data_IF_168874134627
#
_entry.id   IF_168874134627
#
_cell.length_a   1.000
_cell.length_b   1.000
_cell.length_c   1.000
_cell.angle_alpha   90.00
_cell.angle_beta   90.00
_cell.angle_gamma   90.00
#
_symmetry.space_group_name_H-M   'P 1'
#
loop_
_entity.id
_entity.type
_entity.pdbx_description
1 polymer ?
#
# COMPACT_ATOMS: atom_id res chain seq x y z
N UNK A 1 -18.83 -22.24 0.49
CA UNK A 1 -17.32 -22.39 1.00
C UNK A 1 -17.05 -21.07 0.39
N UNK A 2 -16.15 -20.94 1.25
CA UNK A 2 -14.97 -19.42 1.16
C UNK A 2 -13.53 -19.88 0.91
N UNK A 3 -13.36 -19.20 -0.10
CA UNK A 3 -11.83 -19.79 -0.85
C UNK A 3 -10.87 -19.30 0.63
N UNK A 4 -10.04 -20.40 0.36
CA UNK A 4 -8.99 -20.33 1.28
C UNK A 4 -8.45 -19.43 1.14
N UNK A 5 -8.14 -18.78 2.47
CA UNK A 5 -7.36 -17.76 2.89
C UNK A 5 -5.75 -17.82 2.37
N UNK A 6 -5.33 -16.81 0.64
CA UNK A 6 -4.23 -17.02 0.31
C UNK A 6 -3.11 -16.84 1.58
N UNK A 7 -3.34 -16.26 2.91
CA UNK A 7 -2.59 -15.64 4.08
C UNK A 7 -2.39 -16.76 4.84
N UNK A 8 -2.56 -17.83 4.63
CA UNK A 8 -2.61 -19.38 5.59
C UNK A 8 -1.43 -20.35 4.77
N UNK A 9 -0.13 -19.45 4.48
CA UNK A 9 0.85 -19.93 4.19
C UNK A 9 1.63 -19.58 5.47
N UNK A 10 1.82 -20.93 6.33
CA UNK A 10 2.07 -21.21 7.67
C UNK A 10 3.40 -20.14 8.06
N UNK A 11 3.84 -19.64 8.44
CA UNK A 11 4.72 -19.42 9.15
C UNK A 11 6.15 -20.14 9.28
N UNK A 12 5.71 -21.16 8.55
CA UNK A 12 7.20 -22.14 8.19
C UNK A 12 8.07 -21.60 8.28
N UNK A 13 9.59 -21.43 8.73
CA UNK A 13 11.11 -21.54 8.17
C UNK A 13 11.52 -21.56 6.92
N UNK A 14 10.42 -20.44 6.08
CA UNK A 14 10.84 -19.38 5.16
C UNK A 14 12.41 -19.42 5.32
N UNK A 15 14.02 -19.16 4.94
CA UNK A 15 14.16 -18.24 4.99
C UNK A 15 14.42 -17.27 3.53
N UNK A 16 14.53 -16.31 3.95
CA UNK A 16 14.95 -15.40 3.02
C UNK A 16 15.88 -14.99 1.86
N UNK A 17 14.95 -15.10 0.78
CA UNK A 17 15.45 -15.16 -0.85
C UNK A 17 15.87 -13.78 -0.88
N UNK A 18 17.57 -13.71 -1.40
CA UNK A 18 18.31 -12.84 -1.43
C UNK A 18 18.93 -12.76 -3.03
N UNK A 19 18.25 -11.70 -4.23
CA UNK A 19 19.14 -12.08 -4.99
C UNK A 19 20.35 -11.07 -4.88
N UNK A 20 21.26 -11.91 -5.64
CA UNK A 20 22.87 -11.24 -6.11
C UNK A 20 22.83 -10.73 -7.09
N UNK A 21 23.55 -9.50 -7.75
CA UNK A 21 23.38 -9.26 -8.77
C UNK A 21 24.64 -8.03 -8.72
N UNK A 22 25.86 -8.35 -9.60
CA UNK A 22 26.56 -7.89 -9.74
C UNK A 22 27.60 -8.08 -10.84
N UNK A 23 28.85 -7.42 -11.65
CA UNK A 23 29.94 -7.44 -12.63
C UNK A 23 31.02 -7.13 -12.34
N UNK A 24 32.08 -7.66 -11.71
CA UNK A 24 33.46 -7.35 -11.71
C UNK A 24 34.52 -7.74 -12.98
N UNK A 25 33.73 -7.59 -14.11
CA UNK A 25 34.78 -8.21 -15.13
C UNK A 25 35.43 -6.62 -15.97
N UNK A 26 36.41 -6.68 -15.29
CA UNK A 26 37.38 -5.61 -15.74
C UNK A 26 37.46 -5.27 -16.74
N UNK A 27 37.44 -6.33 -18.24
CA UNK A 27 36.98 -5.97 -19.00
C UNK A 27 36.08 -5.13 -19.99
N UNK A 28 34.97 -4.40 -18.72
CA UNK A 28 33.70 -3.71 -19.48
C UNK A 28 34.46 -2.54 -18.90
N UNK A 29 33.74 -1.60 -19.58
CA UNK A 29 34.24 -0.07 -19.37
C UNK A 29 32.92 0.26 -18.32
N UNK A 30 33.03 0.53 -17.36
CA UNK A 30 31.83 1.23 -16.11
C UNK A 30 31.91 2.27 -15.83
N UNK A 31 30.85 3.26 -15.53
CA UNK A 31 31.01 4.96 -14.86
C UNK A 31 29.92 4.42 -13.64
N UNK A 32 30.42 4.89 -12.52
CA UNK A 32 32.01 4.92 -12.30
C UNK A 32 32.72 3.66 -12.83
N UNK A 33 33.79 4.04 -12.57
CA UNK A 33 34.71 2.72 -12.61
C UNK A 33 34.78 1.82 -11.62
N UNK A 34 35.13 0.45 -11.53
CA UNK A 34 35.32 -0.53 -10.50
C UNK A 34 36.62 -0.42 -9.63
N UNK A 35 37.09 -0.06 -8.50
CA UNK A 35 37.94 0.20 -7.75
C UNK A 35 38.12 -1.31 -7.05
N UNK A 36 39.78 -1.55 -6.90
CA UNK A 36 39.86 -2.68 -6.00
C UNK A 36 39.29 -3.79 -6.67
N UNK A 37 39.48 -4.81 -7.23
CA UNK A 37 38.64 -5.50 -8.14
C UNK A 37 39.20 -6.71 -7.14
N UNK A 38 40.36 -6.97 -6.47
CA UNK A 38 41.06 -8.24 -5.25
C UNK A 38 39.98 -8.08 -3.77
N UNK A 39 40.12 -6.92 -3.86
CA UNK A 39 39.26 -6.38 -2.63
C UNK A 39 38.11 -7.31 -3.18
N UNK A 40 37.54 -6.95 -3.55
CA UNK A 40 36.05 -6.90 -4.46
C UNK A 40 35.73 -8.89 -4.15
N UNK A 41 36.49 -9.27 -4.91
CA UNK A 41 36.28 -10.64 -5.23
C UNK A 41 36.31 -11.00 -3.59
N UNK A 42 37.40 -10.76 -2.76
CA UNK A 42 37.50 -11.03 -1.49
C UNK A 42 36.23 -11.04 -0.51
N UNK A 43 35.66 -9.74 -1.19
CA UNK A 43 34.33 -9.18 -0.27
C UNK A 43 33.32 -9.98 -0.70
N UNK A 44 32.91 -10.19 -1.84
CA UNK A 44 31.65 -11.02 -2.12
C UNK A 44 31.87 -12.89 -1.55
N UNK A 45 33.13 -13.12 -1.47
CA UNK A 45 33.29 -14.67 -0.73
C UNK A 45 32.90 -14.18 0.74
N UNK A 46 33.61 -13.12 1.81
CA UNK A 46 33.05 -12.77 2.81
C UNK A 46 31.86 -12.43 3.07
N UNK A 47 30.48 -12.04 1.62
CA UNK A 47 29.28 -11.62 2.10
C UNK A 47 28.95 -13.33 2.05
N UNK A 48 29.68 -14.16 0.58
CA UNK A 48 28.35 -15.40 0.60
C UNK A 48 28.76 -16.08 2.22
N UNK A 49 29.35 -16.09 2.80
CA UNK A 49 29.57 -16.65 4.45
C UNK A 49 28.62 -16.27 5.14
N UNK A 50 28.56 -14.74 4.96
CA UNK A 50 28.00 -14.08 6.12
C UNK A 50 26.30 -14.33 5.39
N UNK A 51 25.60 -13.84 4.33
CA UNK A 51 24.77 -14.42 4.11
C UNK A 51 24.24 -16.16 4.58
N UNK A 52 24.99 -16.86 4.46
CA UNK A 52 24.62 -18.18 4.35
C UNK A 52 24.35 -18.47 6.29
N UNK A 53 25.45 -17.90 7.41
CA UNK A 53 25.30 -18.01 8.99
C UNK A 53 24.10 -17.37 9.12
N UNK A 54 23.34 -16.15 8.32
CA UNK A 54 22.53 -15.51 8.47
C UNK A 54 21.44 -16.47 8.13
N UNK A 55 21.37 -17.71 7.91
CA UNK A 55 20.39 -17.98 7.21
C UNK A 55 19.49 -17.67 6.12
N UNK A 56 19.98 -17.01 4.91
CA UNK A 56 19.67 -16.72 3.86
C UNK A 56 19.77 -17.51 2.76
N UNK A 57 18.68 -17.47 1.99
CA UNK A 57 18.72 -18.52 0.62
C UNK A 57 19.32 -17.82 -0.36
N UNK A 58 20.41 -17.92 -1.42
CA UNK A 58 20.59 -17.25 -2.31
C UNK A 58 19.54 -17.40 -3.76
N UNK A 59 19.70 -16.11 -4.54
CA UNK A 59 18.99 -16.14 -5.95
C UNK A 59 19.89 -15.51 -6.57
N UNK A 60 20.35 -16.49 -7.59
CA UNK A 60 21.80 -15.98 -8.94
C UNK A 60 20.95 -16.49 -10.41
N UNK A 61 22.48 -15.87 -11.32
CA UNK A 61 21.64 -15.80 -12.55
C UNK A 61 23.09 -15.79 -13.68
N UNK A 62 23.77 -16.30 -12.82
CA UNK A 62 25.13 -16.25 -13.77
C UNK A 62 26.41 -17.15 -12.25
N UNK A 63 26.64 -18.26 -13.39
CA UNK A 63 28.01 -19.25 -13.12
C UNK A 63 29.31 -18.53 -13.61
N UNK A 64 29.56 -17.39 -14.36
CA UNK A 64 30.66 -17.35 -14.98
C UNK A 64 31.59 -16.51 -13.69
N UNK A 65 33.22 -16.16 -13.99
CA UNK A 65 33.71 -16.03 -12.42
C UNK A 65 33.77 -15.04 -12.04
N UNK A 66 33.52 -13.91 -13.29
CA UNK A 66 33.38 -12.51 -13.23
C UNK A 66 32.16 -11.87 -12.97
N UNK A 67 31.12 -12.45 -12.15
CA UNK A 67 30.30 -11.88 -11.87
C UNK A 67 30.29 -12.19 -10.41
N UNK A 68 29.51 -11.28 -9.53
CA UNK A 68 29.55 -11.01 -8.28
C UNK A 68 28.91 -12.49 -7.66
N UNK A 69 27.80 -13.06 -8.13
CA UNK A 69 27.39 -13.75 -7.97
C UNK A 69 27.53 -14.80 -7.79
N UNK A 70 28.69 -15.20 -8.60
CA UNK A 70 29.19 -16.91 -8.53
C UNK A 70 30.38 -16.75 -7.61
N UNK A 71 31.13 -15.60 -7.33
CA UNK A 71 32.04 -15.61 -6.27
C UNK A 71 31.15 -15.43 -4.77
N UNK A 72 29.84 -14.96 -4.34
CA UNK A 72 29.12 -15.01 -3.65
C UNK A 72 28.77 -16.31 -2.92
N UNK A 73 27.98 -17.11 -4.21
CA UNK A 73 27.93 -18.81 -4.17
C UNK A 73 29.11 -19.40 -3.75
N UNK A 74 30.64 -19.40 -4.35
CA UNK A 74 31.31 -20.02 -4.11
C UNK A 74 31.48 -19.83 -2.53
N UNK A 75 31.61 -18.54 -1.54
CA UNK A 75 32.01 -17.82 -0.32
C UNK A 75 31.03 -18.85 0.55
N UNK A 76 29.41 -18.36 0.07
CA UNK A 76 28.13 -19.41 0.72
C UNK A 76 28.75 -20.48 0.59
N UNK A 77 28.65 -21.21 -0.05
CA UNK A 77 28.76 -22.96 -0.36
C UNK A 77 29.76 -23.10 0.97
N UNK A 78 31.03 -22.46 0.62
CA UNK A 78 31.80 -22.90 1.72
C UNK A 78 31.62 -22.89 3.45
N UNK A 79 30.13 -22.69 4.16
CA UNK A 79 29.93 -22.75 4.95
C UNK A 79 28.39 -23.32 5.34
N UNK A 80 27.76 -23.01 4.31
CA UNK A 80 26.60 -23.11 4.09
C UNK A 80 26.13 -25.29 4.46
N UNK A 81 25.35 -25.37 5.38
CA UNK A 81 24.78 -26.31 5.53
C UNK A 81 23.82 -27.16 4.64
N UNK A 82 23.47 -28.22 4.54
CA UNK A 82 22.43 -29.31 4.05
C UNK A 82 21.43 -28.11 3.37
N UNK A 83 20.74 -27.20 4.49
CA UNK A 83 19.61 -26.38 4.63
C UNK A 83 19.56 -25.34 3.69
N UNK A 84 21.05 -24.63 3.61
CA UNK A 84 20.92 -23.37 2.70
C UNK A 84 20.61 -24.01 1.18
N UNK A 85 20.29 -22.84 0.73
CA UNK A 85 19.52 -22.80 -0.78
C UNK A 85 20.21 -22.39 -1.88
N UNK A 86 20.77 -22.39 -3.08
CA UNK A 86 20.65 -21.31 -4.16
C UNK A 86 19.82 -21.90 -5.51
N UNK A 87 18.79 -21.09 -5.56
CA UNK A 87 18.11 -20.90 -6.83
C UNK A 87 19.02 -20.41 -7.84
N UNK A 88 19.43 -20.96 -9.06
CA UNK A 88 19.70 -20.30 -9.67
C UNK A 88 18.85 -20.09 -11.35
N UNK A 89 18.62 -18.76 -11.21
CA UNK A 89 17.48 -18.85 -12.76
C UNK A 89 18.50 -18.63 -13.94
N UNK A 90 17.98 -19.28 -14.84
CA UNK A 90 18.89 -19.38 -16.11
C UNK A 90 17.38 -19.28 -17.34
N UNK A 91 18.30 -18.92 -18.46
CA UNK A 91 17.29 -19.14 -19.63
C UNK A 91 17.77 -20.36 -19.83
N UNK A 92 16.44 -20.94 -20.68
CA UNK A 92 16.34 -21.96 -21.01
C UNK A 92 17.02 -23.50 -21.01
N UNK A 93 17.87 -23.09 -22.47
CA UNK A 93 19.06 -23.45 -22.73
C UNK A 93 20.21 -23.62 -21.98
N UNK A 94 20.38 -22.92 -20.83
CA UNK A 94 21.56 -22.66 -20.03
C UNK A 94 21.51 -23.65 -18.48
N UNK A 95 22.95 -24.44 -18.25
CA UNK A 95 22.79 -24.77 -17.22
C UNK A 95 23.47 -24.16 -16.13
N UNK A 96 23.35 -24.73 -15.04
CA UNK A 96 23.76 -23.52 -14.19
C UNK A 96 24.93 -24.65 -13.41
N UNK A 97 26.60 -24.41 -13.76
CA UNK A 97 27.51 -25.49 -12.88
C UNK A 97 28.60 -24.83 -12.47
N UNK A 98 28.31 -23.91 -11.15
CA UNK A 98 29.81 -23.08 -10.37
C UNK A 98 30.42 -24.07 -9.69
N UNK A 99 31.73 -23.80 -9.96
CA UNK A 99 33.08 -24.94 -9.57
C UNK A 99 32.44 -24.18 -7.34
N UNK A 100 32.30 -25.49 -6.97
CA UNK A 100 32.51 -25.68 -5.90
C UNK A 100 33.37 -25.81 -4.51
N UNK A 101 33.50 -25.67 -3.47
CA UNK A 101 34.34 -25.83 -2.64
C UNK A 101 34.26 -27.78 -2.48
N UNK A 102 35.25 -28.04 -2.38
CA UNK A 102 35.33 -29.64 -1.81
C UNK A 102 34.26 -29.96 -0.74
N UNK A 103 33.57 -30.63 -0.64
CA UNK A 103 32.40 -31.12 0.55
C UNK A 103 31.37 -29.96 0.25
N UNK A 104 31.29 -29.11 -0.11
CA UNK A 104 30.05 -28.51 -0.70
C UNK A 104 28.69 -28.98 -0.05
N UNK A 105 27.71 -28.50 1.09
CA UNK A 105 26.52 -29.58 1.02
C UNK A 105 25.39 -28.67 0.83
N UNK A 106 25.76 -27.75 0.13
CA UNK A 106 24.58 -26.79 -0.07
C UNK A 106 23.47 -27.11 -1.17
N UNK A 107 22.03 -27.00 -1.13
CA UNK A 107 21.39 -27.28 -2.11
C UNK A 107 21.19 -26.79 -3.40
N UNK A 108 21.61 -26.60 -4.82
CA UNK A 108 21.65 -25.92 -6.14
C UNK A 108 20.49 -26.23 -6.46
N UNK A 109 19.69 -25.37 -7.08
CA UNK A 109 17.97 -25.83 -7.99
C UNK A 109 18.43 -24.78 -9.08
N UNK A 110 18.33 -25.59 -10.45
CA UNK A 110 18.41 -24.75 -11.42
C UNK A 110 16.84 -24.35 -11.74
N UNK A 111 16.51 -23.26 -11.64
CA UNK A 111 15.31 -22.90 -12.39
C UNK A 111 15.20 -22.45 -13.79
N UNK A 112 14.49 -23.03 -15.07
CA UNK A 112 14.35 -23.04 -16.04
C UNK A 112 13.39 -21.79 -16.69
N UNK A 113 13.34 -21.16 -17.29
CA UNK A 113 12.35 -20.33 -18.01
C UNK A 113 11.70 -20.83 -18.65
N UNK A 114 10.70 -20.57 -19.84
CA UNK A 114 9.86 -21.17 -20.54
C UNK A 114 10.50 -20.17 -21.93
N UNK A 115 10.55 -18.96 -21.87
CA UNK A 115 11.56 -18.07 -22.74
C UNK A 115 13.11 -18.33 -23.04
N UNK A 116 13.41 -17.73 -24.45
CA UNK A 116 14.60 -17.54 -24.32
C UNK A 116 15.82 -16.07 -23.87
N UNK A 117 14.95 -15.38 -23.63
CA UNK A 117 14.80 -14.15 -23.53
C UNK A 117 15.64 -14.14 -21.83
N UNK A 118 16.55 -13.60 -21.27
CA UNK A 118 17.17 -13.84 -19.91
C UNK A 118 16.81 -12.38 -19.06
N UNK A 119 16.58 -11.55 -19.31
CA UNK A 119 15.59 -10.14 -19.15
C UNK A 119 14.13 -10.64 -18.14
N UNK A 120 13.51 -11.63 -19.02
CA UNK A 120 12.24 -11.67 -18.23
C UNK A 120 12.17 -12.39 -16.99
N UNK A 121 13.34 -13.72 -16.77
CA UNK A 121 12.77 -14.73 -15.47
C UNK A 121 14.28 -14.22 -14.45
N UNK A 122 15.17 -13.09 -15.32
CA UNK A 122 16.45 -12.32 -14.43
C UNK A 122 15.09 -11.03 -13.86
N UNK A 123 14.18 -10.33 -14.15
CA UNK A 123 13.40 -9.23 -13.99
C UNK A 123 12.24 -9.44 -13.05
N UNK A 124 11.69 -10.90 -12.84
CA UNK A 124 10.28 -11.45 -12.41
C UNK A 124 10.97 -11.80 -10.90
N UNK A 125 11.89 -12.93 -10.96
CA UNK A 125 12.44 -13.29 -10.05
C UNK A 125 13.19 -12.55 -9.05
N UNK A 126 13.78 -11.78 -9.78
CA UNK A 126 14.48 -9.85 -8.30
C UNK A 126 13.79 -9.61 -8.17
N UNK A 127 12.48 -9.17 -8.92
CA UNK A 127 10.64 -8.68 -8.02
C UNK A 127 10.17 -9.55 -7.41
N UNK A 128 10.84 -10.96 -7.12
CA UNK A 128 10.00 -11.45 -6.03
C UNK A 128 10.91 -11.71 -4.88
N UNK A 129 12.11 -11.45 -5.17
CA UNK A 129 13.51 -11.61 -3.62
C UNK A 129 12.91 -10.77 -2.75
N UNK A 130 12.90 -11.23 -1.50
CA UNK A 130 13.34 -10.82 -0.35
C UNK A 130 14.28 -9.46 0.08
N UNK A 131 15.09 -9.48 -0.49
CA UNK A 131 15.80 -8.78 -0.40
C UNK A 131 16.98 -8.80 -1.88
N UNK A 132 17.77 -7.59 -2.11
CA UNK A 132 18.99 -7.17 -3.22
C UNK A 132 20.27 -7.33 -2.57
N UNK A 133 21.28 -7.37 -3.29
CA UNK A 133 22.94 -7.47 -2.82
C UNK A 133 23.45 -7.11 -4.14
N UNK A 134 23.70 -5.67 -4.81
CA UNK A 134 24.36 -5.44 -6.04
C UNK A 134 25.89 -5.10 -5.48
N UNK A 135 26.95 -5.58 -6.55
CA UNK A 135 27.76 -5.26 -6.68
C UNK A 135 28.48 -5.00 -7.86
N UNK A 136 29.39 -3.73 -7.38
CA UNK A 136 29.80 -3.16 -8.43
C UNK A 136 28.79 -3.34 -10.09
N UNK A 137 28.76 -3.80 -11.23
CA UNK A 137 28.13 -4.25 -12.16
C UNK A 137 28.05 -2.87 -13.41
N UNK A 138 27.18 -3.04 -14.38
CA UNK A 138 26.82 -2.03 -15.27
C UNK A 138 25.12 -1.95 -15.35
N UNK A 139 24.76 -1.64 -16.63
CA UNK A 139 23.65 -1.08 -16.95
C UNK A 139 22.66 -1.67 -16.42
N UNK A 140 22.76 -3.20 -16.74
CA UNK A 140 21.64 -4.71 -15.95
C UNK A 140 21.47 -4.28 -14.30
N UNK A 141 22.84 -4.36 -13.54
CA UNK A 141 22.78 -3.70 -12.27
C UNK A 141 22.66 -2.54 -12.02
N UNK A 142 22.24 -1.42 -12.79
CA UNK A 142 21.87 -0.10 -12.46
C UNK A 142 20.01 -0.32 -12.44
N UNK A 143 19.60 -0.57 -13.35
CA UNK A 143 18.32 -0.86 -13.64
C UNK A 143 17.59 -2.24 -12.57
N UNK A 144 18.26 -3.07 -12.31
CA UNK A 144 17.93 -4.12 -10.92
C UNK A 144 17.76 -3.07 -9.65
N UNK A 145 18.82 -2.66 -9.57
CA UNK A 145 19.06 -1.45 -8.44
C UNK A 145 17.37 -0.77 -7.96
N UNK A 146 17.39 0.17 -9.60
CA UNK A 146 16.13 1.20 -9.51
C UNK A 146 14.83 0.48 -9.36
N UNK A 147 14.39 -0.69 -10.38
CA UNK A 147 13.40 -1.40 -9.96
C UNK A 147 13.05 -1.97 -8.42
N UNK A 148 13.69 -2.31 -7.95
CA UNK A 148 14.04 -2.63 -6.75
C UNK A 148 13.40 -1.58 -5.47
N UNK A 149 14.47 -0.90 -5.64
CA UNK A 149 13.72 0.54 -5.34
C UNK A 149 12.46 1.02 -5.08
N UNK A 150 12.27 1.20 -6.64
CA UNK A 150 10.95 1.68 -6.73
C UNK A 150 9.28 0.73 -6.40
N UNK A 151 9.86 -0.76 -5.89
CA UNK A 151 9.28 -1.42 -5.78
C UNK A 151 9.23 -1.65 -4.06
N UNK A 152 9.86 -0.74 -3.53
CA UNK A 152 10.22 -1.14 -2.51
C UNK A 152 10.73 -2.30 -1.64
N UNK A 153 11.75 -3.16 -2.38
CA UNK A 153 12.46 -4.34 -2.38
C UNK A 153 13.70 -3.99 -1.42
N UNK A 154 13.87 -4.46 -0.14
CA UNK A 154 15.26 -4.07 0.28
C UNK A 154 16.45 -4.64 -0.45
N UNK A 155 17.73 -3.24 -0.45
CA UNK A 155 18.37 -3.42 -1.25
C UNK A 155 19.41 -2.46 -0.58
N UNK A 156 20.72 -3.59 -1.49
CA UNK A 156 22.19 -3.70 -0.20
C UNK A 156 23.15 -3.21 -0.91
N UNK A 157 23.54 -2.05 -1.55
CA UNK A 157 24.04 -1.80 -2.81
C UNK A 157 25.77 -1.41 -2.47
N UNK A 158 26.73 -2.35 -2.47
CA UNK A 158 28.18 -2.65 -2.20
C UNK A 158 28.78 -1.46 -2.66
N UNK A 159 28.56 -0.10 -2.64
CA UNK A 159 29.39 1.21 -3.66
C UNK A 159 31.14 1.20 -3.40
N UNK A 160 31.27 0.78 -2.02
CA UNK A 160 33.00 0.55 -1.82
C UNK A 160 34.07 0.14 -3.31
N UNK A 161 33.32 -0.86 -4.16
CA UNK A 161 33.83 -1.34 -5.29
C UNK A 161 33.60 -0.26 -6.38
N UNK A 162 32.77 0.83 -6.53
CA UNK A 162 32.28 1.59 -7.97
C UNK A 162 31.28 0.77 -8.93
N UNK A 163 31.28 1.12 -10.01
CA UNK A 163 30.21 0.44 -10.83
C UNK A 163 28.73 1.11 -10.84
N UNK A 164 27.42 0.32 -11.14
CA UNK A 164 26.54 1.05 -11.14
C UNK A 164 25.69 0.59 -9.50
N UNK A 165 25.99 -0.50 -8.56
CA UNK A 165 25.89 0.10 -7.28
C UNK A 165 26.32 0.69 -6.14
N UNK A 166 27.64 1.83 -7.06
CA UNK A 166 27.16 3.00 -6.48
C UNK A 166 26.70 4.83 -6.65
N UNK A 167 25.80 4.08 -7.61
CA UNK A 167 25.23 4.73 -8.24
C UNK A 167 23.57 4.89 -8.04
N UNK A 168 23.46 3.46 -7.73
CA UNK A 168 22.31 2.89 -7.19
C UNK A 168 22.15 3.24 -5.32
N UNK A 169 23.20 3.56 -4.70
CA UNK A 169 23.41 3.93 -3.28
C UNK A 169 23.26 5.61 -3.32
N UNK A 170 23.67 6.54 -4.35
CA UNK A 170 23.45 7.91 -3.89
C UNK A 170 21.68 7.72 -4.39
N UNK A 171 20.82 7.22 -5.41
CA UNK A 171 19.52 6.64 -5.63
C UNK A 171 18.81 6.23 -4.24
N UNK A 172 19.38 5.60 -3.97
CA UNK A 172 18.74 5.26 -2.23
C UNK A 172 19.06 5.74 -1.67
N UNK A 173 20.15 7.50 -1.84
CA UNK A 173 20.24 8.16 -0.41
C UNK A 173 18.97 9.51 -0.75
N UNK A 174 18.60 9.43 -1.99
CA UNK A 174 17.40 10.14 -2.03
C UNK A 174 16.02 9.75 -2.11
N UNK A 175 15.66 8.73 -1.39
CA UNK A 175 14.66 7.87 -1.41
C UNK A 175 14.13 7.48 0.19
N UNK A 176 13.21 8.16 0.81
CA UNK A 176 12.81 8.11 2.09
C UNK A 176 12.07 6.19 2.16
N UNK A 177 12.83 5.14 1.52
CA UNK A 177 12.51 3.86 1.45
C UNK A 177 12.83 3.35 2.73
N UNK A 178 12.93 1.78 2.81
CA UNK A 178 13.60 1.06 4.54
C UNK A 178 14.91 1.48 4.82
N UNK A 179 15.90 2.13 3.97
CA UNK A 179 17.46 2.33 4.68
C UNK A 179 17.11 3.49 5.16
N UNK A 180 17.86 4.08 6.21
CA UNK A 180 18.52 4.94 7.22
C UNK A 180 19.36 6.15 6.53
N UNK A 181 19.69 7.22 6.81
CA UNK A 181 20.77 7.94 6.65
C UNK A 181 21.79 6.92 6.67
N UNK A 182 22.16 6.16 7.93
CA UNK A 182 23.10 5.51 8.58
C UNK A 182 23.41 4.40 8.00
N UNK A 183 22.76 3.88 7.07
CA UNK A 183 22.36 2.82 6.14
C UNK A 183 22.93 3.22 5.16
N UNK A 184 22.63 3.92 4.64
CA UNK A 184 23.63 4.77 3.14
C UNK A 184 25.11 4.90 3.55
N UNK A 185 25.18 5.24 4.94
CA UNK A 185 26.64 5.75 5.02
C UNK A 185 27.46 4.34 4.88
N UNK A 186 26.96 3.22 5.94
CA UNK A 186 27.74 2.10 6.08
C UNK A 186 27.81 1.57 4.50
N UNK A 187 26.95 1.99 3.81
CA UNK A 187 27.46 1.00 2.39
C UNK A 187 27.99 1.55 1.35
N UNK A 188 28.43 2.85 1.95
CA UNK A 188 29.75 3.81 1.06
C UNK A 188 30.85 4.03 1.69
N UNK A 189 31.08 2.85 2.75
CA UNK A 189 32.48 2.81 3.60
C UNK A 189 33.38 1.58 2.61
N UNK A 190 34.45 1.90 2.67
CA UNK A 190 35.49 1.22 2.58
C UNK A 190 35.14 -0.64 3.34
N UNK A 191 35.39 -1.40 2.41
CA UNK A 191 35.38 -2.61 3.38
C UNK A 191 36.22 -3.17 4.15
N UNK A 192 35.52 -4.09 5.21
CA UNK A 192 36.11 -4.24 6.21
C UNK A 192 36.31 -5.47 6.66
N UNK A 193 36.93 -6.28 7.69
CA UNK A 193 36.68 -7.41 7.82
C UNK A 193 34.85 -7.48 8.86
N UNK A 194 34.53 -6.64 8.86
CA UNK A 194 32.93 -6.53 9.62
C UNK A 194 31.93 -6.17 8.66
N UNK A 195 32.06 -6.00 7.31
CA UNK A 195 31.41 -5.05 6.56
C UNK A 195 30.66 -6.01 6.31
N UNK A 196 30.82 -7.46 6.01
CA UNK A 196 30.39 -8.40 5.72
C UNK A 196 28.47 -8.93 6.56
N UNK A 197 28.83 -8.47 7.67
CA UNK A 197 28.38 -8.67 9.07
C UNK A 197 27.02 -7.73 8.85
N UNK A 198 27.97 -6.69 8.96
CA UNK A 198 26.76 -5.39 9.19
C UNK A 198 25.92 -5.31 7.92
N UNK A 199 26.35 -5.58 6.72
CA UNK A 199 25.44 -5.50 5.77
C UNK A 199 24.45 -6.47 5.32
N UNK A 200 24.70 -7.35 5.86
CA UNK A 200 23.80 -8.51 6.16
C UNK A 200 22.36 -8.40 7.63
N UNK A 201 23.32 -7.44 8.10
CA UNK A 201 22.44 -6.91 9.22
C UNK A 201 22.06 -5.73 9.31
N UNK A 202 22.05 -5.21 8.26
CA UNK A 202 21.35 -4.09 7.54
C UNK A 202 20.27 -4.62 6.55
N UNK A 203 20.21 -5.79 5.42
CA UNK A 203 19.47 -5.77 4.53
C UNK A 203 17.98 -6.87 5.94
N UNK A 204 18.65 -7.40 6.98
CA UNK A 204 17.64 -7.93 7.95
C UNK A 204 16.63 -6.78 8.27
N UNK A 205 17.54 -5.86 8.87
CA UNK A 205 16.10 -4.54 9.04
C UNK A 205 15.60 -3.49 7.92
N UNK A 206 16.31 -3.77 7.13
CA UNK A 206 15.46 -3.18 6.24
C UNK A 206 14.35 -4.29 5.54
N UNK A 207 14.30 -5.54 5.53
CA UNK A 207 13.48 -6.60 5.44
C UNK A 207 12.13 -6.60 7.00
N UNK A 208 12.46 -5.80 8.01
CA UNK A 208 11.52 -6.54 8.96
C UNK A 208 10.85 -4.73 9.05
N UNK A 209 11.33 -3.70 8.68
CA UNK A 209 10.44 -2.48 8.41
C UNK A 209 9.59 -2.62 7.23
N UNK A 210 9.85 -3.41 5.95
CA UNK A 210 8.78 -3.52 5.07
C UNK A 210 7.89 -4.21 5.83
N UNK A 211 8.12 -5.11 6.63
CA UNK A 211 7.01 -6.13 6.76
C UNK A 211 6.46 -5.15 8.01
N UNK A 212 6.93 -4.64 8.90
CA UNK A 212 6.18 -3.64 9.29
C UNK A 212 5.05 -2.43 8.80
N UNK A 213 5.55 -1.95 7.73
CA UNK A 213 4.83 -0.60 7.01
C UNK A 213 3.36 -1.40 6.29
N UNK A 214 3.89 -2.47 5.71
CA UNK A 214 2.94 -3.43 5.06
C UNK A 214 1.65 -3.69 6.02
N UNK A 215 2.14 -3.95 7.17
CA UNK A 215 1.42 -4.81 7.83
C UNK A 215 0.51 -3.23 9.02
N UNK A 216 1.17 -1.91 9.17
CA UNK A 216 0.36 -1.21 9.29
C UNK A 216 -0.68 -0.20 8.17
N UNK A 217 -0.22 -0.40 7.30
CA UNK A 217 -0.78 -0.05 6.11
C UNK A 217 -2.26 -0.95 5.28
N UNK A 218 -2.13 -2.65 6.17
CA UNK A 218 -2.98 -3.23 6.25
C UNK A 218 -4.42 -2.52 7.36
N UNK A 219 -3.67 -2.35 8.20
CA UNK A 219 -4.43 -2.41 9.50
C UNK A 219 -5.18 -0.45 9.40
N UNK A 220 -4.52 0.38 8.73
CA UNK A 220 -5.22 1.68 8.41
C UNK A 220 -6.03 0.79 7.37
N UNK A 221 -6.03 0.30 6.34
CA UNK A 221 -7.38 -0.26 4.86
C UNK A 221 -8.17 -0.72 6.15
N UNK A 222 -7.93 -1.80 6.98
CA UNK A 222 -8.99 -1.98 7.79
C UNK A 222 -10.00 -1.39 8.35
N UNK A 223 -9.16 -0.06 8.91
CA UNK A 223 -9.98 0.77 10.17
C UNK A 223 -10.72 1.47 9.02
N UNK A 224 -10.02 2.04 7.83
CA UNK A 224 -10.77 2.84 6.55
C UNK A 224 -12.19 2.01 6.26
N UNK A 225 -11.82 0.72 5.82
CA UNK A 225 -12.99 0.09 5.35
C UNK A 225 -14.16 -0.04 6.71
N UNK A 226 -14.23 -0.25 8.03
CA UNK A 226 -14.98 -0.33 8.39
C UNK A 226 -15.08 1.07 9.07
N UNK A 227 -14.88 1.91 9.23
CA UNK A 227 -15.12 3.40 9.09
C UNK A 227 -16.32 3.44 7.94
N UNK A 228 -15.65 2.86 6.73
CA UNK A 228 -17.13 3.44 5.48
C UNK A 228 -18.06 2.47 5.72
N UNK A 229 -18.17 1.33 6.18
CA UNK A 229 -19.07 -0.21 6.46
C UNK A 229 -19.99 0.97 7.79
N UNK A 230 -19.31 1.59 8.82
CA UNK A 230 -20.01 1.77 9.62
C UNK A 230 -20.58 3.26 9.66
N UNK A 231 -20.33 4.22 8.19
CA UNK A 231 -21.37 5.08 7.82
C UNK A 231 -22.21 4.43 7.31
N UNK A 232 -21.98 3.56 6.18
CA UNK A 232 -23.18 3.19 6.10
C UNK A 232 -24.48 2.35 6.43
N UNK A 233 -24.01 1.55 7.47
CA UNK A 233 -25.19 1.18 8.76
C UNK A 233 -25.47 2.16 9.19
N UNK A 234 -24.53 3.01 9.93
CA UNK A 234 -25.46 4.35 10.71
C UNK A 234 -26.73 5.35 9.43
N UNK A 235 -26.27 5.15 8.23
CA UNK A 235 -27.36 5.74 7.39
C UNK A 235 -28.62 4.99 7.43
N UNK A 236 -28.74 3.23 7.16
CA UNK A 236 -29.55 2.56 7.22
C UNK A 236 -30.35 2.50 8.52
N UNK A 237 -29.66 2.62 9.68
CA UNK A 237 -30.13 3.05 10.80
C UNK A 237 -30.79 3.57 10.98
N UNK A 238 -30.76 5.41 10.52
CA UNK A 238 -31.02 6.41 10.58
C UNK A 238 -32.29 6.81 9.85
N UNK A 239 -32.46 5.74 8.88
CA UNK A 239 -33.50 5.63 7.89
C UNK A 239 -34.68 4.97 8.55
N UNK A 240 -34.54 3.64 9.08
CA UNK A 240 -34.82 3.07 9.32
C UNK A 240 -35.66 3.58 10.62
N UNK A 241 -35.01 4.37 11.42
CA UNK A 241 -35.49 5.28 12.32
C UNK A 241 -36.69 6.97 12.12
N UNK A 242 -36.24 6.83 11.17
CA UNK A 242 -37.34 8.20 10.46
C UNK A 242 -38.15 7.13 9.64
N UNK A 243 -38.20 6.03 9.43
CA UNK A 243 -39.63 5.23 8.69
C UNK A 243 -40.51 4.91 10.23
N UNK A 244 -40.06 4.54 11.20
CA UNK A 244 -40.00 3.73 12.42
C UNK A 244 -41.68 5.30 13.08
N UNK A 245 -40.67 6.52 12.82
CA UNK A 245 -41.67 7.45 13.65
C UNK A 245 -42.84 7.53 12.62
N UNK A 246 -42.87 7.46 11.68
CA UNK A 246 -44.44 7.15 10.88
C UNK A 246 -44.96 6.17 11.50
N UNK A 247 -44.68 5.48 11.83
CA UNK A 247 -45.86 4.32 12.82
C UNK A 247 -45.66 4.67 14.09
N UNK A 248 -44.94 5.18 14.58
CA UNK A 248 -45.18 5.41 16.06
C UNK A 248 -46.02 6.81 16.35
N UNK A 249 -45.82 7.69 15.41
CA UNK A 249 -46.52 8.81 16.03
C UNK A 249 -48.01 8.60 16.21
N UNK A 250 -48.34 9.14 16.89
CA UNK A 250 -49.97 8.77 18.00
C UNK A 250 -50.48 9.44 16.79
N UNK A 251 -52.20 8.50 16.70
CA UNK A 251 -53.21 9.15 15.37
C UNK A 251 -53.54 10.58 16.12
N UNK A 252 -54.28 10.87 14.98
CA UNK A 252 -55.33 12.46 15.14
C UNK A 252 -55.92 12.28 16.62
N UNK A 253 -55.66 13.27 17.82
CA UNK A 253 -56.40 13.07 19.01
C UNK A 253 -56.69 14.55 19.09
N UNK A 254 -57.84 14.69 19.89
CA UNK A 254 -58.67 16.08 19.68
C UNK A 254 -57.66 16.76 20.98
N UNK A 255 -56.39 17.73 20.47
CA UNK A 255 -56.22 18.54 21.27
C UNK A 255 -54.30 19.24 20.29
N UNK A 256 -54.16 20.02 20.80
CA UNK A 256 -52.64 20.53 20.22
C UNK A 256 -51.45 19.68 20.11
N UNK A 257 -51.08 19.56 19.19
CA UNK A 257 -49.64 18.77 19.06
C UNK A 257 -48.74 18.69 20.22
N UNK A 258 -48.29 17.47 21.22
CA UNK A 258 -47.77 17.01 22.23
C UNK A 258 -46.27 17.38 21.67
N UNK A 259 -45.53 18.10 22.68
CA UNK A 259 -44.48 17.76 22.52
C UNK A 259 -43.48 16.71 21.85
N UNK A 260 -43.62 15.21 22.14
CA UNK A 260 -43.43 14.02 21.35
C UNK A 260 -43.60 14.12 20.18
N UNK A 261 -45.21 14.73 19.53
CA UNK A 261 -45.16 14.55 18.12
C UNK A 261 -44.50 15.72 17.09
N UNK A 262 -43.83 16.51 17.94
CA UNK A 262 -43.09 17.83 17.51
C UNK A 262 -42.04 17.63 16.97
N UNK A 263 -41.35 16.84 18.25
CA UNK A 263 -40.07 16.42 18.21
C UNK A 263 -40.00 15.23 17.27
N UNK A 264 -40.79 14.43 16.95
CA UNK A 264 -41.27 12.95 15.52
C UNK A 264 -41.24 13.78 14.31
N UNK A 265 -41.89 14.88 14.44
CA UNK A 265 -41.70 15.71 13.00
C UNK A 265 -40.68 16.66 12.60
N UNK A 266 -40.08 17.33 13.56
CA UNK A 266 -38.87 17.46 13.43
C UNK A 266 -37.83 16.57 13.24
N UNK A 267 -37.38 15.91 14.11
CA UNK A 267 -35.92 14.52 14.09
C UNK A 267 -36.18 13.44 13.00
N UNK A 268 -37.47 13.29 12.30
CA UNK A 268 -37.58 11.97 11.71
C UNK A 268 -37.20 12.44 10.51
N UNK A 269 -37.81 13.47 9.69
CA UNK A 269 -36.88 13.89 8.61
C UNK A 269 -35.36 14.26 8.46
N UNK A 270 -34.54 14.57 9.86
CA UNK A 270 -33.38 15.76 9.66
C UNK A 270 -32.91 14.13 9.76
N UNK A 271 -32.92 13.13 10.45
CA UNK A 271 -32.86 11.65 10.18
C UNK A 271 -32.43 10.92 9.26
N UNK A 272 -33.37 11.13 8.43
CA UNK A 272 -34.09 11.21 6.57
C UNK A 272 -32.76 11.62 6.03
N UNK A 273 -32.62 13.06 6.03
CA UNK A 273 -31.64 14.23 5.17
C UNK A 273 -29.69 13.52 5.49
N UNK A 274 -29.82 12.87 6.96
CA UNK A 274 -28.50 12.97 7.34
C UNK A 274 -27.90 10.91 6.66
N UNK A 275 -29.27 10.71 6.91
CA UNK A 275 -28.77 8.93 5.99
C UNK A 275 -28.64 9.14 4.47
N UNK A 276 -29.72 10.24 4.07
CA UNK A 276 -29.85 10.68 2.50
C UNK A 276 -28.03 11.40 2.13
N UNK A 277 -27.62 12.15 3.17
CA UNK A 277 -26.28 12.29 2.81
C UNK A 277 -25.13 11.55 3.08
N UNK A 278 -25.03 10.82 4.07
CA UNK A 278 -24.07 9.20 4.38
C UNK A 278 -23.79 8.77 3.22
N UNK A 279 -25.61 7.91 2.89
CA UNK A 279 -24.75 6.89 1.54
C UNK A 279 -24.58 7.99 0.24
N UNK A 280 -24.78 9.62 -0.09
CA UNK A 280 -24.27 10.05 -0.97
C UNK A 280 -22.82 10.25 -0.98
N UNK A 281 -22.22 10.10 0.21
CA UNK A 281 -20.95 10.33 0.53
C UNK A 281 -20.05 9.06 0.78
N UNK A 282 -20.91 8.07 0.47
CA UNK A 282 -20.38 6.51 0.18
C UNK A 282 -19.94 6.68 -1.43
N UNK A 283 -20.36 7.21 -1.61
CA UNK A 283 -19.83 6.94 -3.38
C UNK A 283 -19.07 8.26 -3.90
N UNK A 284 -18.17 8.68 -2.62
CA UNK A 284 -17.33 9.85 -2.76
C UNK A 284 -15.66 9.46 -2.55
N UNK A 285 -14.78 10.03 -3.27
CA UNK A 285 -13.20 9.94 -3.73
C UNK A 285 -12.81 9.77 -1.58
N UNK A 286 -13.53 10.38 -1.00
CA UNK A 286 -13.07 10.94 -0.15
C UNK A 286 -13.98 10.74 1.60
N UNK A 287 -14.72 9.91 1.63
CA UNK A 287 -15.36 9.90 2.41
C UNK A 287 -15.25 10.79 3.75
N UNK A 288 -16.29 11.54 4.82
CA UNK A 288 -16.34 12.11 5.47
C UNK A 288 -17.64 12.16 6.26
N UNK A 289 -17.98 11.01 6.96
CA UNK A 289 -19.06 10.85 7.91
C UNK A 289 -19.55 12.27 8.77
N UNK A 290 -18.52 12.74 9.21
CA UNK A 290 -18.54 14.09 10.19
C UNK A 290 -19.45 14.90 9.18
N UNK A 291 -18.45 15.32 8.30
CA UNK A 291 -18.93 16.37 6.81
C UNK A 291 -20.45 16.19 6.62
N UNK A 292 -21.08 14.86 6.09
CA UNK A 292 -22.37 14.05 5.63
C UNK A 292 -22.95 14.40 6.64
N UNK A 293 -22.87 13.91 7.95
CA UNK A 293 -23.62 14.38 8.94
C UNK A 293 -24.45 16.02 8.87
N UNK A 294 -23.44 16.70 8.78
CA UNK A 294 -23.60 18.09 9.02
C UNK A 294 -24.06 18.90 8.36
N UNK A 295 -23.95 18.31 6.72
CA UNK A 295 -24.65 18.61 5.88
C UNK A 295 -25.88 17.85 5.38
N UNK A 296 -26.27 16.92 5.89
CA UNK A 296 -27.59 16.36 6.31
C UNK A 296 -28.62 16.89 7.31
N UNK A 297 -28.05 16.89 8.42
CA UNK A 297 -28.87 18.05 9.24
C UNK A 297 -29.22 19.15 9.06
N UNK A 298 -27.78 20.06 8.47
CA UNK A 298 -27.99 21.37 7.79
C UNK A 298 -29.30 21.47 6.31
N UNK A 299 -29.18 20.68 5.30
CA UNK A 299 -30.18 20.24 4.10
C UNK A 299 -31.77 19.86 5.01
N UNK A 300 -31.85 18.58 6.11
CA UNK A 300 -33.05 18.37 6.89
C UNK A 300 -33.68 19.51 7.46
N UNK A 301 -33.11 20.43 8.27
CA UNK A 301 -33.22 21.48 9.17
C UNK A 301 -34.18 22.35 8.09
N UNK A 302 -33.88 22.64 7.10
CA UNK A 302 -34.04 23.85 5.96
C UNK A 302 -35.40 23.20 5.52
N UNK A 303 -35.19 21.99 4.84
CA UNK A 303 -36.51 21.48 4.30
C UNK A 303 -37.15 21.23 5.13
N UNK A 304 -37.93 21.14 6.53
CA UNK A 304 -38.39 20.84 7.66
C UNK A 304 -38.99 22.50 7.59
N UNK A 305 -37.81 23.25 7.66
CA UNK A 305 -38.46 24.70 8.13
C UNK A 305 -39.35 25.31 7.22
N UNK A 306 -38.92 25.09 5.71
CA UNK A 306 -39.41 25.89 4.70
C UNK A 306 -40.84 24.96 4.54
N UNK A 307 -40.87 23.63 4.87
CA UNK A 307 -42.27 22.86 4.61
C UNK A 307 -43.09 23.60 5.93
N UNK A 308 -42.56 23.84 6.99
CA UNK A 308 -43.36 24.31 7.75
C UNK A 308 -44.00 25.75 7.64
N UNK A 309 -43.20 26.33 7.39
CA UNK A 309 -43.55 27.55 7.08
C UNK A 309 -44.41 27.79 5.83
N UNK A 310 -44.53 26.82 4.76
CA UNK A 310 -45.39 26.77 3.72
C UNK A 310 -46.84 26.17 4.10
N UNK A 311 -46.73 25.32 4.93
CA UNK A 311 -48.04 24.59 5.83
C UNK A 311 -48.23 25.74 6.43
N UNK A 312 -47.98 26.52 7.60
CA UNK A 312 -48.55 27.72 8.18
C UNK A 312 -49.02 29.10 7.57
N UNK A 313 -48.64 29.06 6.18
CA UNK A 313 -48.81 30.19 5.33
C UNK A 313 -50.35 29.70 4.40
N UNK A 314 -50.24 28.14 3.93
CA UNK A 314 -51.62 27.88 3.28
C UNK A 314 -52.92 27.47 4.40
N UNK A 315 -52.40 26.89 5.38
CA UNK A 315 -53.65 26.19 6.41
C UNK A 315 -52.58 26.25 7.89
N UNK A 316 -53.25 27.49 8.69
CA UNK A 316 -53.02 27.93 9.43
C UNK A 316 -53.53 26.97 10.81
N UNK A 317 -54.83 26.56 10.78
CA UNK A 317 -55.01 26.08 11.70
C UNK A 317 -54.63 24.64 11.45
N UNK A 318 -53.36 23.76 10.62
CA UNK A 318 -53.31 23.01 10.51
C UNK A 318 -52.39 22.15 12.16
N UNK A 319 -51.52 23.32 12.80
CA UNK A 319 -51.60 23.30 13.75
C UNK A 319 -52.65 22.94 15.37
N UNK A 320 -53.94 22.80 15.13
CA UNK A 320 -54.86 22.69 16.38
C UNK A 320 -55.48 21.31 15.86
N UNK A 321 -55.44 21.13 14.27
CA UNK A 321 -55.56 19.17 14.37
C UNK A 321 -54.91 18.42 13.56
N UNK A 322 -53.38 18.74 14.10
CA UNK A 322 -52.53 18.51 13.21
C UNK A 322 -51.95 16.59 12.97
N UNK A 323 -52.36 16.35 11.91
CA UNK A 323 -52.77 14.67 11.50
C UNK A 323 -51.14 14.60 11.05
N UNK A 324 -49.81 14.61 12.00
CA UNK A 324 -48.40 14.23 11.94
C UNK A 324 -47.92 12.93 11.28
N UNK A 325 -49.06 12.11 11.10
CA UNK A 325 -48.82 11.07 10.46
C UNK A 325 -48.58 11.15 8.89
N UNK A 326 -49.44 11.97 8.23
CA UNK A 326 -49.74 12.48 7.06
C UNK A 326 -48.41 12.79 6.73
N UNK A 327 -48.29 14.42 7.44
CA UNK A 327 -47.58 14.51 6.89
C UNK A 327 -45.73 14.10 6.74
N UNK A 328 -45.12 13.39 8.02
CA UNK A 328 -44.47 12.52 8.02
C UNK A 328 -43.81 11.69 6.67
N UNK A 329 -45.44 11.25 6.13
CA UNK A 329 -45.06 10.48 5.02
C UNK A 329 -44.51 11.36 3.65
N UNK A 330 -44.76 13.15 4.03
CA UNK A 330 -44.27 13.85 2.84
C UNK A 330 -43.12 14.12 3.47
N UNK A 331 -42.83 14.21 4.53
CA UNK A 331 -41.33 14.99 4.99
C UNK A 331 -40.30 14.31 4.94
N UNK A 332 -40.14 13.17 5.48
CA UNK A 332 -39.73 12.03 5.40
C UNK A 332 -38.83 11.55 4.37
N UNK A 333 -39.33 11.29 3.07
CA UNK A 333 -38.72 11.39 1.70
C UNK A 333 -37.72 13.01 1.79
N UNK A 334 -38.69 14.00 1.51
CA UNK A 334 -38.17 15.59 1.09
C UNK A 334 -36.75 15.83 1.94
N UNK A 335 -36.79 15.03 3.48
CA UNK A 335 -35.47 15.45 4.29
C UNK A 335 -34.15 14.24 3.14
N UNK A 336 -34.71 13.41 3.09
CA UNK A 336 -33.87 12.18 2.24
C UNK A 336 -32.99 12.42 1.26
N UNK A 337 -33.93 12.63 -0.35
CA UNK A 337 -33.89 13.92 -0.76
C UNK A 337 -33.15 14.83 -0.86
N UNK A 338 -33.14 15.91 0.15
CA UNK A 338 -32.51 16.99 0.86
C UNK A 338 -31.30 17.10 1.13
N UNK A 339 -30.95 15.86 1.94
CA UNK A 339 -29.48 15.35 2.18
C UNK A 339 -28.83 14.73 1.04
N UNK A 340 -29.30 13.84 0.53
CA UNK A 340 -28.77 13.30 -0.35
C UNK A 340 -28.22 14.00 -1.86
N UNK A 341 -29.12 15.07 -2.05
CA UNK A 341 -28.87 15.47 -3.09
C UNK A 341 -27.62 17.11 -2.97
N UNK A 342 -28.09 17.60 -1.83
CA UNK A 342 -27.44 18.85 -0.98
C UNK A 342 -26.25 19.11 -1.57
N UNK A 343 -25.17 18.49 -1.61
CA UNK A 343 -23.91 18.29 -2.10
C UNK A 343 -23.62 18.76 -3.86
N UNK A 344 -24.80 18.21 -4.87
CA UNK A 344 -24.93 18.18 -5.81
C UNK A 344 -25.66 19.78 -6.45
N UNK A 345 -25.90 20.07 -5.40
CA UNK A 345 -26.83 21.80 -5.57
C UNK A 345 -26.09 22.77 -5.17
N UNK A 346 -24.88 22.15 -4.13
CA UNK A 346 -23.92 23.13 -3.67
C UNK A 346 -22.45 23.30 -4.73
N UNK A 347 -22.49 21.83 -5.21
CA UNK A 347 -21.06 21.89 -5.88
C UNK A 347 -21.50 22.87 -7.29
N UNK A 348 -22.53 22.78 -7.95
CA UNK A 348 -23.05 23.45 -8.87
C UNK A 348 -23.55 24.94 -8.79
N UNK A 349 -23.54 25.46 -7.91
CA UNK A 349 -23.91 26.93 -7.43
C UNK A 349 -22.06 27.40 -6.97
N UNK A 350 -21.53 26.39 -6.62
CA UNK A 350 -20.23 26.75 -6.46
C UNK A 350 -19.45 26.81 -7.98
N UNK A 351 -19.39 25.74 -8.78
CA UNK A 351 -18.96 26.41 -10.29
C UNK A 351 -19.87 27.22 -10.62
N UNK A 352 -21.00 27.70 -10.67
CA UNK A 352 -21.85 28.45 -11.36
C UNK A 352 -21.58 29.89 -10.41
N UNK A 353 -20.51 30.49 -10.25
CA UNK A 353 -19.95 31.71 -9.79
C UNK A 353 -19.00 32.57 -10.93
N UNK A 354 -19.67 32.50 -12.43
CA UNK A 354 -18.81 33.14 -13.48
C UNK A 354 -18.85 34.55 -12.82
N UNK A 355 -17.87 34.76 -12.34
CA UNK A 355 -16.93 36.29 -12.38
C UNK A 355 -16.43 35.69 -13.88
N UNK A 356 -16.72 36.17 -15.13
CA UNK A 356 -17.38 37.65 -15.30
C UNK A 356 -16.03 38.15 -15.16
N UNK A 357 -15.24 38.93 -16.17
CA UNK A 357 -15.15 39.21 -17.54
C UNK A 357 -13.80 39.34 -18.46
N UNK A 358 -14.06 39.37 -19.46
CA UNK A 358 -13.44 40.42 -20.65
C UNK A 358 -11.80 40.05 -21.19
N UNK A 359 -11.44 39.51 -22.16
CA UNK A 359 -11.00 40.26 -22.53
C UNK A 359 -11.24 40.35 -24.10
N UNK A 360 -11.93 41.20 -24.90
CA UNK A 360 -12.44 41.49 -26.25
C UNK A 360 -10.94 41.62 -27.16
N UNK A 361 -10.78 41.36 -28.78
CA UNK A 361 -9.50 41.05 -29.55
C UNK A 361 -8.58 41.97 -29.69
#
# INVERSE_FOLDING_TARGET
>A
MNPPSPDAVSATDSRPRIAVVGSLDARREYDPPLRDLDRARAACHELGRALALASYDLVVFSDRDHYAETLVVRGYAAVATRKGRVEAHRARHQEYTPELPEGASVRITTVRDIGDEWEVPFYRTLLAADGIVLVGGGRSTRVAGILALAQGIPVTPLAAFGGAAEQVRVDMARSEHHATAEHVQVLGESWSAESARRVTGLLRAQMERRVESRRRERRSRRLDRWAESGGLVAAILLLLVALAAIVLVPGPGPGPAGTATLALLLGAPMCAAVSGALIRDSFGVSPSALRACARGLGAGAVAVLTYVAAQLLTAPELLEGLDARRLLFFVVPMGFTAGFTFDLVFERLRRGDPKGTTSPP
#
